data_IF_529620144926
#
_entry.id   IF_529620144926
#
_cell.length_a   1.000
_cell.length_b   1.000
_cell.length_c   1.000
_cell.angle_alpha   90.00
_cell.angle_beta   90.00
_cell.angle_gamma   90.00
#
_symmetry.space_group_name_H-M   'P 1'
#
loop_
_entity.id
_entity.type
_entity.pdbx_description
1 polymer ?
#
# COMPACT_ATOMS: atom_id res chain seq x y z
N UNK A 1 -13.11 15.38 -41.45
CA UNK A 1 -11.73 14.45 -40.88
C UNK A 1 -12.33 14.53 -39.26
N UNK A 2 -11.84 12.98 -39.23
CA UNK A 2 -12.10 12.33 -37.83
C UNK A 2 -10.82 12.15 -36.76
N UNK A 3 -11.51 12.83 -35.67
CA UNK A 3 -10.08 13.39 -34.81
C UNK A 3 -10.14 11.57 -33.92
N UNK A 4 -9.18 10.61 -34.53
CA UNK A 4 -9.10 9.92 -33.65
C UNK A 4 -8.36 9.79 -31.90
N UNK A 5 -9.11 9.33 -31.70
CA UNK A 5 -9.00 9.55 -30.40
C UNK A 5 -8.37 8.49 -29.65
N UNK A 6 -6.74 8.65 -29.78
CA UNK A 6 -5.94 7.79 -29.49
C UNK A 6 -5.07 7.98 -27.97
N UNK A 7 -6.52 8.27 -26.77
CA UNK A 7 -6.20 8.38 -25.55
C UNK A 7 -6.96 8.12 -25.06
N UNK A 8 -7.68 6.84 -25.23
CA UNK A 8 -8.75 6.15 -24.14
C UNK A 8 -8.07 5.96 -22.68
N UNK A 9 -7.14 6.10 -22.12
CA UNK A 9 -6.92 6.49 -20.47
C UNK A 9 -7.90 7.03 -20.19
N UNK A 10 -9.19 7.20 -19.92
CA UNK A 10 -9.95 7.71 -19.02
C UNK A 10 -8.88 8.26 -17.54
N UNK A 11 -9.33 9.37 -17.34
CA UNK A 11 -8.44 9.98 -16.18
C UNK A 11 -9.30 9.02 -15.17
N UNK A 12 -8.87 8.19 -14.01
CA UNK A 12 -9.15 6.99 -13.21
C UNK A 12 -10.13 7.93 -11.98
N UNK A 13 -11.47 7.49 -12.38
CA UNK A 13 -12.31 7.86 -11.20
C UNK A 13 -12.49 7.98 -9.97
N UNK A 14 -12.81 8.15 -9.24
CA UNK A 14 -12.92 8.11 -7.37
C UNK A 14 -12.85 7.02 -6.83
N UNK A 15 -14.22 6.11 -7.34
CA UNK A 15 -14.59 4.87 -7.40
C UNK A 15 -13.80 3.89 -7.76
N UNK A 16 -12.98 3.83 -9.07
CA UNK A 16 -12.12 2.93 -9.77
C UNK A 16 -10.70 3.35 -8.82
N UNK A 17 -10.22 4.44 -8.31
CA UNK A 17 -9.42 4.65 -7.50
C UNK A 17 -9.53 3.96 -5.91
N UNK A 18 -10.43 3.84 -5.63
CA UNK A 18 -10.82 3.17 -4.02
C UNK A 18 -10.79 1.31 -4.36
N UNK A 19 -11.57 1.07 -5.63
CA UNK A 19 -11.61 -0.18 -5.55
C UNK A 19 -10.14 -1.09 -6.19
N UNK A 20 -9.18 0.00 -6.56
CA UNK A 20 -7.58 -0.51 -6.76
C UNK A 20 -7.09 -0.89 -5.59
N UNK A 21 -6.92 0.24 -4.54
CA UNK A 21 -6.30 0.68 -3.26
C UNK A 21 -6.93 -0.40 -2.54
N UNK A 22 -8.10 -1.01 -2.36
CA UNK A 22 -9.10 -2.00 -1.52
C UNK A 22 -8.64 -3.34 -1.99
N UNK A 23 -8.33 -3.55 -3.67
CA UNK A 23 -7.94 -4.90 -4.07
C UNK A 23 -6.55 -5.11 -4.24
N UNK A 24 -5.46 -4.15 -4.17
CA UNK A 24 -4.41 -3.97 -3.41
C UNK A 24 -4.15 -4.69 -2.14
N UNK A 25 -4.80 -4.33 -0.81
CA UNK A 25 -4.83 -4.35 0.18
C UNK A 25 -4.95 -6.20 0.60
N UNK A 26 -6.47 -6.24 -0.15
CA UNK A 26 -6.99 -7.84 -0.16
C UNK A 26 -5.93 -9.00 -0.59
N UNK A 27 -5.81 -8.01 -2.11
CA UNK A 27 -4.35 -9.34 -2.67
C UNK A 27 -3.36 -9.56 -1.86
N UNK A 28 -2.25 -8.13 -1.34
CA UNK A 28 -1.19 -8.49 -1.50
C UNK A 28 -1.21 -9.06 0.56
N UNK A 29 -2.26 -8.80 1.38
CA UNK A 29 -2.36 -9.19 2.52
C UNK A 29 -2.57 -10.70 2.55
N UNK A 30 -3.04 -11.35 1.13
CA UNK A 30 -3.42 -12.61 0.97
C UNK A 30 -1.93 -13.39 0.69
N UNK A 31 -1.24 -12.54 0.16
CA UNK A 31 0.36 -13.19 -0.53
C UNK A 31 0.93 -12.94 0.83
N UNK A 32 1.00 -12.38 1.66
CA UNK A 32 1.82 -11.91 2.80
C UNK A 32 1.49 -12.75 3.76
N UNK A 33 0.34 -13.30 4.24
CA UNK A 33 -0.09 -14.23 4.99
C UNK A 33 0.65 -15.83 4.56
N UNK A 34 0.77 -16.44 2.98
CA UNK A 34 1.65 -16.75 2.48
C UNK A 34 2.68 -17.01 2.50
N UNK A 35 3.69 -15.65 3.06
CA UNK A 35 4.67 -15.57 3.01
C UNK A 35 5.16 -15.90 4.29
N UNK A 36 4.25 -15.63 5.49
CA UNK A 36 4.54 -15.92 6.78
C UNK A 36 4.27 -16.83 7.08
N UNK A 37 3.43 -17.79 6.43
CA UNK A 37 4.07 -19.70 6.44
C UNK A 37 4.89 -20.12 6.57
N UNK A 38 5.57 -19.74 6.17
CA UNK A 38 7.24 -19.60 6.36
C UNK A 38 7.79 -19.44 7.05
N UNK A 39 7.33 -18.90 8.35
CA UNK A 39 7.91 -18.35 9.75
C UNK A 39 7.35 -19.28 10.73
N UNK A 40 6.84 -20.39 9.73
CA UNK A 40 6.32 -21.85 11.54
C UNK A 40 7.53 -21.99 12.40
N UNK A 41 8.89 -22.23 12.16
CA UNK A 41 9.51 -22.56 12.32
C UNK A 41 10.49 -21.37 13.70
N UNK A 42 9.78 -20.57 13.43
CA UNK A 42 10.11 -19.43 14.68
C UNK A 42 10.07 -19.61 15.62
N UNK A 43 10.48 -19.18 17.04
CA UNK A 43 10.54 -18.94 18.28
C UNK A 43 9.22 -18.03 18.27
N UNK A 44 8.29 -18.56 19.33
CA UNK A 44 6.94 -18.36 19.14
C UNK A 44 7.52 -16.28 19.62
N UNK A 45 8.11 -15.56 20.12
CA UNK A 45 8.77 -14.26 20.14
C UNK A 45 9.17 -13.75 19.05
N UNK A 46 10.43 -14.52 18.02
CA UNK A 46 10.49 -14.41 16.89
C UNK A 46 9.74 -14.20 15.69
N UNK A 47 8.84 -14.86 16.03
CA UNK A 47 7.29 -15.01 15.02
C UNK A 47 6.56 -13.60 15.42
N UNK A 48 6.34 -13.45 16.32
CA UNK A 48 5.92 -12.27 17.08
C UNK A 48 6.36 -10.72 16.53
N UNK A 49 7.41 -11.13 16.43
CA UNK A 49 8.21 -9.92 16.15
C UNK A 49 8.14 -9.60 14.64
N UNK A 50 8.45 -10.66 14.11
CA UNK A 50 8.30 -10.50 12.72
C UNK A 50 7.34 -10.45 12.08
N UNK A 51 6.09 -10.61 12.72
CA UNK A 51 5.12 -10.47 12.42
C UNK A 51 4.09 -8.79 12.44
N UNK A 52 5.05 -8.33 13.69
CA UNK A 52 4.73 -7.25 14.65
C UNK A 52 5.44 -5.80 13.61
N UNK A 53 6.21 -6.53 13.15
CA UNK A 53 7.09 -5.16 11.93
C UNK A 53 6.41 -5.26 10.57
N UNK A 54 6.19 -6.76 10.57
CA UNK A 54 5.44 -6.27 9.11
C UNK A 54 3.86 -5.83 9.29
N UNK A 55 3.43 -6.17 9.91
CA UNK A 55 2.00 -5.23 10.38
C UNK A 55 2.34 -3.47 10.20
N UNK A 56 3.46 -3.47 10.80
CA UNK A 56 3.43 -1.98 10.79
C UNK A 56 4.30 -1.38 9.41
N UNK A 57 4.75 -2.57 8.81
CA UNK A 57 5.08 -2.04 7.24
C UNK A 57 4.57 -2.09 6.18
N UNK A 58 2.74 -2.87 6.26
CA UNK A 58 1.92 -2.72 6.02
C UNK A 58 0.73 -1.79 6.33
N UNK A 59 1.02 -1.21 7.40
CA UNK A 59 0.23 -0.15 8.03
C UNK A 59 1.02 1.47 7.40
N UNK A 60 2.43 1.39 6.99
CA UNK A 60 2.79 2.49 6.44
C UNK A 60 2.01 2.31 4.92
N UNK A 61 2.14 1.33 4.50
CA UNK A 61 1.47 1.28 3.09
C UNK A 61 0.30 2.28 2.85
N UNK A 62 -0.27 1.15 4.16
CA UNK A 62 -1.95 1.83 4.11
C UNK A 62 -1.97 3.59 4.12
N UNK A 63 -1.16 4.12 4.65
CA UNK A 63 -0.94 5.36 5.43
C UNK A 63 -1.04 6.20 4.12
N UNK A 64 -0.04 5.72 3.05
CA UNK A 64 -0.18 6.63 1.66
C UNK A 64 -1.19 6.71 1.55
N UNK A 65 -2.11 5.75 1.05
CA UNK A 65 -3.27 6.31 0.62
C UNK A 65 -4.30 7.18 1.31
N UNK A 66 -4.51 6.99 2.65
CA UNK A 66 -5.37 7.39 3.70
C UNK A 66 -4.97 9.07 4.15
N UNK A 67 -3.43 9.47 3.63
CA UNK A 67 -3.52 10.83 4.31
C UNK A 67 -3.08 11.76 3.35
N UNK A 68 -3.28 13.34 3.79
CA UNK A 68 -3.02 14.14 2.09
C UNK A 68 -1.52 14.45 2.49
N UNK A 69 -0.78 13.66 3.33
CA UNK A 69 1.09 14.08 3.34
C UNK A 69 1.12 12.79 2.67
N UNK A 70 0.55 12.45 1.17
CA UNK A 70 1.02 11.25 0.53
C UNK A 70 3.10 11.21 0.59
N UNK A 71 3.68 12.00 0.17
CA UNK A 71 5.02 11.71 -0.43
C UNK A 71 5.38 11.95 1.14
N UNK A 72 5.46 12.01 2.30
CA UNK A 72 5.80 11.76 3.66
C UNK A 72 5.82 10.77 3.65
N UNK A 73 4.29 9.83 3.31
CA UNK A 73 4.28 8.36 4.16
C UNK A 73 4.48 7.94 3.31
N UNK A 74 5.00 8.36 1.97
CA UNK A 74 6.00 7.21 1.04
C UNK A 74 7.08 6.96 1.36
N UNK A 75 8.26 8.05 1.75
CA UNK A 75 9.54 7.98 2.10
C UNK A 75 9.02 7.20 3.75
N UNK A 76 8.56 7.68 5.06
CA UNK A 76 8.81 6.33 6.01
C UNK A 76 8.14 5.44 5.66
N UNK A 77 7.15 4.88 4.45
CA UNK A 77 7.19 3.46 4.18
C UNK A 77 8.55 2.78 3.26
N UNK A 78 8.55 3.52 2.02
CA UNK A 78 10.13 3.26 1.65
C UNK A 78 11.25 2.73 2.81
N UNK A 79 11.60 3.93 4.42
CA UNK A 79 12.53 3.27 5.06
C UNK A 79 12.52 2.78 5.62
N UNK A 80 10.78 2.33 6.09
CA UNK A 80 10.48 0.93 7.11
C UNK A 80 10.91 -0.76 6.31
N UNK A 81 10.72 -0.37 5.06
CA UNK A 81 10.81 -1.53 4.54
C UNK A 81 12.42 -1.82 3.96
N UNK A 82 12.99 -0.82 3.57
CA UNK A 82 14.43 -0.99 3.33
C UNK A 82 15.33 -1.35 4.66
N UNK A 83 14.82 -0.99 5.95
CA UNK A 83 15.00 -0.95 7.46
C UNK A 83 14.43 -2.53 7.69
N UNK A 84 13.99 -2.84 7.19
CA UNK A 84 13.09 -4.39 8.11
C UNK A 84 14.00 -5.37 8.00
N UNK A 85 14.81 -5.71 7.20
CA UNK A 85 15.78 -6.79 7.28
C UNK A 85 17.05 -6.34 7.96
N UNK A 86 17.33 -5.32 8.49
CA UNK A 86 18.41 -4.77 9.23
C UNK A 86 18.16 -5.02 10.52
N UNK A 87 16.64 -4.32 10.95
CA UNK A 87 15.78 -4.32 12.54
C UNK A 87 15.63 -5.97 12.58
N UNK A 88 15.13 -6.81 11.87
CA UNK A 88 15.38 -8.20 12.22
C UNK A 88 15.48 -9.15 12.65
N UNK A 89 17.01 -8.60 11.61
CA UNK A 89 18.77 -9.20 12.00
C UNK A 89 18.97 -9.02 13.23
N UNK A 90 18.97 -7.81 13.80
CA UNK A 90 19.29 -6.91 15.31
C UNK A 90 18.10 -7.46 16.16
N UNK A 91 16.67 -7.62 16.18
CA UNK A 91 15.88 -7.90 16.86
C UNK A 91 15.51 -9.76 16.99
N UNK A 92 15.92 -10.30 16.29
CA UNK A 92 15.96 -11.60 16.07
C UNK A 92 16.83 -12.80 16.71
N UNK A 93 16.51 -13.86 17.08
CA UNK A 93 17.59 -14.61 17.98
C UNK A 93 19.11 -14.90 16.90
N UNK A 94 20.04 -15.76 17.53
CA UNK A 94 20.71 -15.87 16.15
C UNK A 94 20.19 -16.97 15.87
N UNK A 95 20.38 -17.07 14.20
CA UNK A 95 19.57 -18.08 13.24
C UNK A 95 18.41 -18.61 13.44
N UNK A 96 17.43 -17.24 13.41
CA UNK A 96 16.25 -16.76 13.23
C UNK A 96 16.14 -16.85 11.70
N UNK A 97 15.27 -17.70 11.01
CA UNK A 97 15.47 -17.47 9.45
C UNK A 97 14.43 -16.77 8.96
N UNK A 98 14.15 -15.78 8.48
CA UNK A 98 13.70 -14.07 8.16
C UNK A 98 13.14 -14.80 6.85
N UNK A 99 11.83 -14.60 6.30
CA UNK A 99 11.05 -14.77 5.47
C UNK A 99 11.89 -14.59 4.10
N UNK A 100 12.80 -15.23 3.35
CA UNK A 100 13.15 -14.08 1.96
C UNK A 100 12.51 -13.34 0.81
N UNK A 101 11.20 -14.00 0.82
CA UNK A 101 9.65 -12.94 0.06
C UNK A 101 9.61 -11.93 0.88
N UNK A 102 9.59 -11.86 2.22
CA UNK A 102 8.60 -11.08 3.00
C UNK A 102 8.92 -9.17 2.58
N UNK A 103 10.78 -9.35 2.03
CA UNK A 103 10.66 -7.87 1.89
C UNK A 103 10.33 -7.10 0.21
N UNK A 104 10.75 -8.35 -0.62
CA UNK A 104 10.48 -8.11 -2.18
C UNK A 104 8.55 -7.83 -2.25
N UNK A 105 7.70 -8.59 -1.00
CA UNK A 105 6.38 -8.38 -1.41
C UNK A 105 5.88 -7.25 -1.10
N UNK A 106 6.80 -6.27 0.09
CA UNK A 106 6.33 -5.58 0.63
C UNK A 106 6.71 -4.54 -0.36
N UNK A 107 7.75 -4.49 -1.08
CA UNK A 107 8.52 -3.42 -1.88
C UNK A 107 7.74 -3.35 -3.06
N UNK A 108 7.46 -4.78 -3.76
CA UNK A 108 6.13 -4.72 -4.36
C UNK A 108 4.93 -3.97 -4.62
N UNK A 109 4.27 -4.32 -3.38
CA UNK A 109 2.83 -3.61 -3.19
C UNK A 109 3.23 -1.98 -2.62
N UNK A 110 4.21 -1.77 -2.01
CA UNK A 110 4.99 -0.20 -1.76
C UNK A 110 4.78 0.52 -3.39
N UNK A 111 5.26 -0.18 -4.26
CA UNK A 111 5.68 -0.09 -5.70
C UNK A 111 3.93 0.78 -6.15
N UNK A 112 3.45 -0.80 -6.25
CA UNK A 112 1.83 -0.65 -7.20
C UNK A 112 1.08 0.28 -6.04
N UNK A 113 1.15 0.46 -4.74
CA UNK A 113 0.43 1.44 -4.31
C UNK A 113 1.01 2.76 -4.73
N UNK A 114 2.07 3.54 -4.55
CA UNK A 114 2.34 4.74 -5.30
C UNK A 114 2.52 5.02 -6.72
N UNK A 115 2.49 3.77 -7.55
CA UNK A 115 1.99 3.88 -8.95
C UNK A 115 0.43 4.46 -8.93
N UNK A 116 -0.43 3.83 -8.46
CA UNK A 116 -2.30 4.04 -8.29
C UNK A 116 -2.56 5.21 -7.68
N UNK A 117 -1.30 5.58 -7.01
CA UNK A 117 -1.35 6.51 -5.51
C UNK A 117 -1.32 7.64 -6.18
N UNK A 118 0.14 8.03 -7.74
CA UNK A 118 0.34 9.34 -7.77
C UNK A 118 -0.07 9.05 -9.23
N UNK A 119 -1.24 8.18 -10.17
CA UNK A 119 -1.58 8.15 -11.27
C UNK A 119 -2.66 9.77 -11.54
N UNK A 120 -3.27 9.88 -12.80
CA UNK A 120 -3.61 10.79 -13.18
C UNK A 120 -5.34 10.61 -12.54
N UNK A 121 -5.88 11.05 -11.35
CA UNK A 121 -6.81 11.27 -11.49
C UNK A 121 -8.21 12.53 -11.63
N UNK A 122 -9.49 12.16 -11.71
CA UNK A 122 -10.43 13.16 -12.22
C UNK A 122 -10.77 13.71 -10.86
N UNK A 123 -10.33 15.13 -10.45
CA UNK A 123 -10.59 15.81 -9.64
C UNK A 123 -12.08 16.05 -9.71
N UNK A 124 -12.95 16.11 -8.69
CA UNK A 124 -14.19 16.58 -8.75
C UNK A 124 -14.57 18.05 -9.01
N UNK A 125 -15.24 18.13 -9.99
CA UNK A 125 -15.83 19.81 -10.43
C UNK A 125 -16.25 20.08 -9.27
N UNK A 126 -15.04 21.63 -8.91
CA UNK A 126 -15.47 22.85 -7.96
C UNK A 126 -16.48 23.74 -8.50
N UNK A 127 -17.65 22.51 -8.12
CA UNK A 127 -18.50 24.08 -8.69
C UNK A 127 -19.76 23.49 -9.10
N UNK A 128 -20.37 22.14 -8.34
CA UNK A 128 -21.81 22.51 -8.50
C UNK A 128 -22.21 22.75 -6.95
N UNK A 129 -22.75 24.29 -7.33
CA UNK A 129 -23.27 24.59 -6.43
C UNK A 129 -24.25 23.79 -5.44
N UNK A 130 -25.00 24.56 -4.39
CA UNK A 130 -25.80 23.41 -3.96
C UNK A 130 -26.89 24.26 -4.25
N UNK A 131 -27.64 24.04 -5.54
CA UNK A 131 -28.64 24.27 -6.03
C UNK A 131 -30.14 23.47 -5.57
N UNK A 132 -31.28 24.31 -4.88
CA UNK A 132 -32.18 24.48 -3.57
C UNK A 132 -32.16 23.25 -2.65
N UNK A 133 -31.35 24.01 -1.61
CA UNK A 133 -32.14 24.38 -0.13
C UNK A 133 -32.78 25.51 -0.62
N UNK A 134 -34.14 25.82 -0.55
CA UNK A 134 -34.84 27.24 -0.27
C UNK A 134 -35.54 27.21 -2.04
N UNK A 135 -36.76 26.75 -1.68
CA UNK A 135 -37.89 27.50 -3.06
C UNK A 135 -39.42 26.86 -3.10
N UNK A 136 -40.05 27.34 -2.28
CA UNK A 136 -41.36 27.20 -2.08
C UNK A 136 -42.44 26.10 -1.38
#
# INVERSE_FOLDING_TARGET
MRRYDWAGFGRMTHGEYRANLNGLGIFFGAVLGFVMAGTETLAPLDYALTLSMSAAAVICILYISASPRRIAYTLVAIFVIAMLPTALHQLLSKGAQIPPNLQPTLAVWLGITVLVEFAPRERPAAGEPAEAADGD
#
